data_IF_393351439144
#
_entry.id   IF_393351439144
#
_cell.length_a   1.000
_cell.length_b   1.000
_cell.length_c   1.000
_cell.angle_alpha   90.00
_cell.angle_beta   90.00
_cell.angle_gamma   90.00
#
_symmetry.space_group_name_H-M   'P 1'
#
loop_
_entity.id
_entity.type
_entity.pdbx_description
1 polymer ?
#
# COMPACT_ATOMS: atom_id res chain seq x y z
N UNK A 1 0.57 -8.45 -22.68
CA UNK A 1 1.01 -7.02 -22.78
C UNK A 1 2.57 -6.72 -22.85
N UNK A 2 2.94 -6.54 -24.29
CA UNK A 2 4.79 -6.86 -24.75
C UNK A 2 5.21 -5.04 -23.87
N UNK A 3 6.42 -5.19 -23.64
CA UNK A 3 7.65 -3.55 -22.74
C UNK A 3 7.09 -2.44 -23.43
N UNK A 4 7.20 -2.84 -24.72
CA UNK A 4 6.99 -0.88 -25.70
C UNK A 4 5.35 -0.58 -25.19
N UNK A 5 4.52 -1.48 -25.37
CA UNK A 5 2.93 -0.76 -24.79
C UNK A 5 2.92 -0.43 -23.49
N UNK A 6 3.98 -1.23 -22.75
CA UNK A 6 4.18 -0.58 -21.04
C UNK A 6 4.80 0.87 -21.30
N UNK A 7 5.60 1.37 -21.87
CA UNK A 7 6.39 2.30 -21.71
C UNK A 7 5.23 3.64 -22.76
N UNK A 8 4.88 3.04 -23.85
CA UNK A 8 4.22 4.46 -24.24
C UNK A 8 2.62 4.76 -23.59
N UNK A 9 2.34 3.31 -22.84
CA UNK A 9 0.81 3.78 -22.12
C UNK A 9 1.28 4.97 -20.61
N UNK A 10 2.44 4.89 -19.94
CA UNK A 10 3.19 5.04 -18.74
C UNK A 10 2.44 3.86 -17.82
N UNK A 11 2.08 2.77 -18.13
CA UNK A 11 2.03 1.77 -17.20
C UNK A 11 2.68 1.13 -16.55
N UNK A 12 4.77 1.50 -17.25
CA UNK A 12 5.90 1.10 -16.73
C UNK A 12 5.82 1.73 -15.44
N UNK A 13 5.01 3.08 -15.07
CA UNK A 13 5.46 3.55 -14.11
C UNK A 13 4.33 2.68 -12.57
N UNK A 14 2.99 1.97 -13.18
CA UNK A 14 2.09 1.27 -12.08
C UNK A 14 3.15 -0.40 -12.30
N UNK A 15 3.37 -0.59 -11.07
CA UNK A 15 3.77 -2.05 -11.47
C UNK A 15 3.62 -2.70 -10.08
N UNK A 16 3.19 -3.77 -9.87
CA UNK A 16 2.69 -4.85 -8.69
C UNK A 16 3.46 -3.93 -7.35
N UNK A 17 4.58 -3.78 -7.14
CA UNK A 17 4.97 -3.23 -6.28
C UNK A 17 4.32 -1.73 -5.81
N UNK A 18 4.20 -0.99 -6.85
CA UNK A 18 3.76 0.36 -7.03
C UNK A 18 1.94 -0.04 -5.87
N UNK A 19 1.01 -0.80 -6.70
CA UNK A 19 -0.19 -1.02 -6.34
C UNK A 19 -0.10 -1.91 -4.57
N UNK A 20 0.86 -2.48 -4.68
CA UNK A 20 0.80 -3.12 -3.27
C UNK A 20 1.46 -2.30 -2.10
N UNK A 21 2.20 -1.33 -2.48
CA UNK A 21 2.49 -0.78 -1.81
C UNK A 21 1.15 0.77 -1.43
N UNK A 22 0.65 1.12 -2.67
CA UNK A 22 -0.82 2.04 -2.27
C UNK A 22 -1.35 1.38 -1.19
N UNK A 23 -2.29 0.03 -1.50
CA UNK A 23 -3.19 -1.18 -1.25
C UNK A 23 -2.59 -1.02 0.34
N UNK A 24 -1.34 -0.87 0.91
CA UNK A 24 -1.05 -1.31 1.84
C UNK A 24 -1.01 -0.18 2.83
N UNK A 25 -0.73 0.94 1.94
CA UNK A 25 -0.96 2.10 3.04
C UNK A 25 -2.68 2.93 2.67
N UNK A 26 -3.28 2.15 2.28
CA UNK A 26 -4.64 2.25 2.31
C UNK A 26 -5.32 1.94 3.69
N UNK A 27 -4.74 0.40 3.20
CA UNK A 27 -5.06 -0.45 4.45
C UNK A 27 -4.51 0.32 6.06
N UNK A 28 -3.48 0.46 5.67
CA UNK A 28 -3.26 1.06 7.43
C UNK A 28 -3.69 2.45 8.11
N UNK A 29 -4.47 2.82 6.58
CA UNK A 29 -5.39 4.45 6.88
C UNK A 29 -6.50 3.98 7.20
N UNK A 30 -7.05 3.16 6.71
CA UNK A 30 -8.76 2.49 7.49
C UNK A 30 -8.30 1.53 8.51
N UNK A 31 -7.69 0.84 8.97
CA UNK A 31 -7.62 0.77 10.31
C UNK A 31 -7.34 1.95 11.21
N UNK A 32 -6.70 3.23 11.16
CA UNK A 32 -6.57 4.05 11.88
C UNK A 32 -7.86 5.06 12.41
N UNK A 33 -8.49 4.32 10.95
CA UNK A 33 -9.93 5.43 10.84
C UNK A 33 -11.21 5.00 11.24
N UNK A 34 -11.25 3.44 11.49
CA UNK A 34 -11.84 2.62 12.05
C UNK A 34 -11.69 2.87 13.39
N UNK A 35 -10.59 2.77 14.18
CA UNK A 35 -10.31 3.01 15.45
C UNK A 35 -10.84 4.17 15.65
N UNK A 36 -10.45 4.96 15.44
CA UNK A 36 -11.38 6.60 15.65
C UNK A 36 -12.82 6.02 15.64
N UNK A 37 -13.20 5.66 14.25
CA UNK A 37 -15.23 5.52 14.53
C UNK A 37 -15.55 5.18 15.41
N UNK A 38 -15.11 3.35 16.05
CA UNK A 38 -15.25 2.96 16.81
C UNK A 38 -15.24 3.88 18.22
N UNK A 39 -14.43 4.63 18.42
CA UNK A 39 -14.00 5.43 19.82
C UNK A 39 -15.61 6.43 19.85
N UNK A 40 -16.37 6.98 18.40
CA UNK A 40 -16.71 7.95 18.32
C UNK A 40 -18.45 7.42 18.02
N UNK A 41 -18.42 5.73 17.93
CA UNK A 41 -19.84 5.61 18.25
C UNK A 41 -20.82 5.56 19.12
N UNK A 42 -22.17 5.88 18.54
CA UNK A 42 -23.16 6.28 20.09
C UNK A 42 -23.66 4.85 20.53
N UNK A 43 -23.48 3.75 19.14
CA UNK A 43 -24.56 2.51 19.22
C UNK A 43 -23.90 1.55 19.59
N UNK A 44 -24.19 0.20 20.59
CA UNK A 44 -23.92 -0.59 20.45
C UNK A 44 -23.40 -1.54 19.47
N UNK A 45 -24.38 -1.68 18.55
CA UNK A 45 -24.44 -2.17 17.23
C UNK A 45 -23.39 -1.61 15.94
N UNK A 46 -23.43 -0.47 15.91
CA UNK A 46 -22.44 0.37 14.98
C UNK A 46 -21.05 -0.13 15.61
N UNK A 47 -20.92 0.02 17.50
CA UNK A 47 -19.36 -0.38 17.30
C UNK A 47 -18.80 -1.66 17.53
N UNK A 48 -19.85 -2.78 17.50
CA UNK A 48 -19.79 -4.05 17.04
C UNK A 48 -19.13 -4.37 15.80
N UNK A 49 -19.80 -3.68 14.52
CA UNK A 49 -19.94 -3.70 13.40
C UNK A 49 -18.58 -2.86 12.68
N UNK A 50 -18.02 -2.10 13.14
CA UNK A 50 -16.91 -1.33 13.09
C UNK A 50 -15.78 -2.55 13.31
N UNK A 51 -15.55 -2.69 14.71
CA UNK A 51 -14.79 -3.84 15.72
C UNK A 51 -14.79 -4.93 14.13
N UNK A 52 -15.85 -5.48 14.27
CA UNK A 52 -15.49 -6.62 12.96
C UNK A 52 -14.61 -6.15 11.41
N UNK A 53 -15.16 -4.86 10.98
CA UNK A 53 -14.08 -4.26 10.41
C UNK A 53 -12.95 -3.71 10.22
N UNK A 54 -12.48 -3.63 11.59
CA UNK A 54 -11.50 -3.70 11.98
C UNK A 54 -10.46 -4.13 11.97
N UNK A 55 -10.88 -5.88 12.85
CA UNK A 55 -10.36 -6.90 12.65
C UNK A 55 -9.88 -7.67 11.52
N UNK A 56 -10.96 -7.40 10.39
CA UNK A 56 -10.67 -8.05 9.15
C UNK A 56 -9.79 -7.03 8.52
N UNK A 57 -10.11 -5.75 8.33
CA UNK A 57 -8.43 -4.48 7.93
C UNK A 57 -7.20 -5.09 8.41
N UNK A 58 -7.54 -5.93 9.60
CA UNK A 58 -5.99 -5.97 10.28
C UNK A 58 -5.66 -7.24 9.54
N UNK A 59 -6.44 -8.56 9.36
CA UNK A 59 -6.17 -9.69 8.64
C UNK A 59 -5.43 -9.47 7.30
N UNK A 60 -6.16 -8.35 6.56
CA UNK A 60 -5.90 -8.15 5.18
C UNK A 60 -4.54 -7.48 5.19
N UNK A 61 -4.16 -6.48 6.09
CA UNK A 61 -2.89 -5.90 6.36
C UNK A 61 -1.94 -7.02 6.50
N UNK A 62 -2.04 -8.16 7.33
CA UNK A 62 -1.01 -9.15 7.22
C UNK A 62 -0.67 -9.69 5.58
N UNK A 63 -2.16 -10.32 5.55
CA UNK A 63 -1.95 -10.95 4.16
C UNK A 63 -1.14 -9.83 3.19
N UNK A 64 -1.44 -8.64 3.19
CA UNK A 64 -1.00 -7.53 1.96
C UNK A 64 0.43 -7.63 2.10
N UNK A 65 0.84 -7.34 3.62
CA UNK A 65 2.67 -7.25 4.06
C UNK A 65 3.46 -8.89 3.60
N UNK A 66 2.51 -9.97 4.24
CA UNK A 66 3.37 -10.91 3.79
C UNK A 66 3.54 -11.17 2.11
N UNK A 67 2.69 -10.60 1.52
CA UNK A 67 2.79 -10.84 0.06
C UNK A 67 3.74 -10.01 -0.27
N UNK A 68 3.87 -8.54 -0.43
CA UNK A 68 5.32 -7.83 -0.13
C UNK A 68 6.49 -8.02 0.25
N UNK A 69 6.34 -8.39 1.55
CA UNK A 69 7.64 -9.59 1.78
C UNK A 69 8.30 -10.23 0.98
N UNK A 70 7.32 -11.59 0.63
CA UNK A 70 7.67 -12.51 -0.38
C UNK A 70 8.12 -12.33 -1.35
N UNK A 71 7.59 -10.75 -2.05
CA UNK A 71 8.46 -10.25 -3.27
C UNK A 71 9.44 -9.17 -3.04
N UNK A 72 10.05 -9.45 -1.98
CA UNK A 72 10.88 -8.20 -1.63
C UNK A 72 10.84 -7.03 -2.16
N UNK A 73 9.11 -6.31 -2.05
CA UNK A 73 8.90 -5.00 -2.27
C UNK A 73 8.80 -4.57 -0.49
N UNK A 74 8.83 -5.03 0.60
CA UNK A 74 8.75 -4.42 1.65
C UNK A 74 9.55 -5.50 2.88
N UNK A 75 10.33 -4.39 3.65
CA UNK A 75 10.88 -4.70 4.29
C UNK A 75 11.29 -4.27 5.76
N UNK A 76 9.85 -4.98 6.65
CA UNK A 76 9.66 -4.16 8.03
C UNK A 76 10.64 -4.50 9.17
N UNK A 77 11.70 -4.96 8.55
CA UNK A 77 12.66 -5.04 10.12
C UNK A 77 14.03 -4.96 9.51
N UNK A 78 14.11 -4.46 8.62
CA UNK A 78 15.44 -3.49 7.70
C UNK A 78 15.20 -2.04 6.66
N UNK A 79 15.10 -0.94 8.11
CA UNK A 79 14.91 0.41 7.27
C UNK A 79 15.85 0.80 6.07
N UNK A 80 17.08 0.67 6.56
CA UNK A 80 18.44 0.90 5.51
C UNK A 80 18.26 0.33 4.16
N UNK A 81 17.60 -1.05 4.24
CA UNK A 81 17.22 -1.80 2.61
C UNK A 81 16.02 -1.07 2.37
N UNK A 82 14.75 -1.21 3.04
CA UNK A 82 13.59 -0.36 3.04
C UNK A 82 14.18 1.08 2.19
N UNK A 83 14.61 2.00 2.85
CA UNK A 83 14.83 3.57 2.34
C UNK A 83 15.60 3.66 1.28
N UNK A 84 16.67 2.68 1.25
CA UNK A 84 17.16 2.74 -0.17
C UNK A 84 15.75 2.01 -1.64
N UNK A 85 15.33 1.22 -1.39
CA UNK A 85 14.34 0.71 -2.07
C UNK A 85 13.69 1.75 -2.48
N UNK A 86 12.61 2.82 -1.44
CA UNK A 86 11.93 3.52 -1.62
C UNK A 86 12.51 4.86 -2.72
N UNK A 87 13.83 5.07 -2.17
CA UNK A 87 14.76 6.19 -3.08
C UNK A 87 14.60 5.52 -4.63
N UNK A 88 14.93 4.66 -4.69
CA UNK A 88 14.93 3.96 -6.19
C UNK A 88 13.41 4.25 -6.86
N UNK A 89 12.51 3.95 -6.16
CA UNK A 89 11.32 4.20 -6.50
C UNK A 89 11.07 5.53 -7.09
N UNK A 90 11.36 6.31 -5.94
CA UNK A 90 11.07 7.82 -6.03
C UNK A 90 12.12 8.40 -7.35
N UNK A 91 12.95 8.15 -7.66
CA UNK A 91 14.07 8.46 -8.69
C UNK A 91 13.34 7.73 -9.98
N UNK A 92 13.17 6.38 -10.28
CA UNK A 92 12.62 6.23 -11.13
C UNK A 92 10.72 7.06 -11.62
N UNK A 93 10.44 7.38 -10.59
CA UNK A 93 9.01 7.85 -10.97
C UNK A 93 9.74 9.48 -11.38
N UNK A 94 10.73 10.03 -10.63
CA UNK A 94 10.79 11.22 -11.27
C UNK A 94 11.63 11.45 -12.93
N UNK A 95 12.77 10.21 -13.02
CA UNK A 95 12.98 10.07 -14.49
C UNK A 95 11.84 10.24 -15.35
N UNK A 96 10.62 9.32 -15.03
CA UNK A 96 9.44 9.05 -16.23
C UNK A 96 8.41 9.97 -15.64
N UNK A 97 8.60 10.63 -15.13
CA UNK A 97 8.11 11.84 -15.40
C UNK A 97 8.48 13.29 -15.31
N UNK A 98 10.12 13.27 -16.33
CA UNK A 98 10.76 14.79 -17.11
C UNK A 98 10.55 13.56 -18.66
N UNK A 99 10.61 12.45 -18.70
CA UNK A 99 10.74 11.48 -20.45
C UNK A 99 9.68 11.57 -21.05
N UNK A 100 8.52 11.95 -20.36
CA UNK A 100 7.14 11.99 -20.62
C UNK A 100 6.36 14.05 -20.68
N UNK A 101 7.75 14.80 -20.62
CA UNK A 101 7.55 16.43 -21.43
C UNK A 101 8.20 16.52 -22.88
#
# INVERSE_FOLDING_TARGET
MNEFMKNMTGMEAMNEQVIATDLLFATKSEIKMMARAITESATPEVRETLTQYLNDSIDKHQGITDYMVSKGYYHPNDMSKQLSIDLQAAQKATNNAQSNK
#
